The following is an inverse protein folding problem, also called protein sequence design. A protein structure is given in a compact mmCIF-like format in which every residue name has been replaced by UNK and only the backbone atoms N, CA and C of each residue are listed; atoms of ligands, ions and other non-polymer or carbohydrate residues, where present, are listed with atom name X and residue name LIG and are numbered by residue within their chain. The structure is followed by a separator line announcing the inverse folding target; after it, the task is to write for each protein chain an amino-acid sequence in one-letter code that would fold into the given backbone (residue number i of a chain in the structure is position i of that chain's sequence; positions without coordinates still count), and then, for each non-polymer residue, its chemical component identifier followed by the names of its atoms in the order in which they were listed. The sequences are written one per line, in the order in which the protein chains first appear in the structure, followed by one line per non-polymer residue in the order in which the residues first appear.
data_IF_156946257519
#
_entry.id   IF_156946257519
#
_cell.length_a   1.000
_cell.length_b   1.000
_cell.length_c   1.000
_cell.angle_alpha   90.00
_cell.angle_beta   90.00
_cell.angle_gamma   90.00
#
_symmetry.space_group_name_H-M   'P 1'
#
loop_
_entity.id
_entity.type
_entity.pdbx_description
1 polymer ?
#
# COMPACT_ATOMS: atom_id res chain seq x y z
N UNK A 1 -31.58 40.07 49.11
CA UNK A 1 -31.06 38.97 48.45
C UNK A 1 -29.10 39.00 48.03
N UNK A 2 -29.48 37.76 48.96
CA UNK A 2 -27.86 37.42 49.02
C UNK A 2 -27.08 36.67 47.55
N UNK A 3 -26.61 37.05 46.76
CA UNK A 3 -25.84 36.50 45.44
C UNK A 3 -24.73 35.29 45.37
N UNK A 4 -25.61 34.16 45.57
CA UNK A 4 -24.95 33.29 45.61
C UNK A 4 -24.50 32.79 44.19
N UNK A 5 -25.38 32.74 42.83
CA UNK A 5 -25.27 32.56 41.98
C UNK A 5 -24.61 33.41 41.37
N UNK A 6 -23.68 33.22 40.66
CA UNK A 6 -22.43 34.02 40.15
C UNK A 6 -22.13 33.32 38.57
N UNK A 7 -22.38 33.67 37.49
CA UNK A 7 -21.75 33.00 36.32
C UNK A 7 -20.39 32.87 36.28
N UNK A 8 -19.72 32.13 35.54
CA UNK A 8 -18.24 31.45 35.58
C UNK A 8 -17.54 32.02 34.43
N UNK A 9 -17.02 33.26 34.57
CA UNK A 9 -16.12 33.77 33.45
C UNK A 9 -14.98 33.20 32.43
N UNK A 10 -14.70 32.35 33.30
CA UNK A 10 -13.39 31.47 32.92
C UNK A 10 -13.42 30.22 33.27
N UNK A 11 -13.87 29.09 32.17
CA UNK A 11 -13.42 27.09 32.85
C UNK A 11 -12.15 27.03 33.59
N UNK A 12 -12.47 26.04 34.26
CA UNK A 12 -11.93 25.25 35.39
C UNK A 12 -10.64 24.55 34.40
N UNK A 13 -9.22 25.13 34.54
CA UNK A 13 -8.13 24.54 34.20
C UNK A 13 -7.16 23.08 34.74
N UNK A 14 -7.88 21.92 33.69
CA UNK A 14 -7.11 20.88 33.66
C UNK A 14 -5.85 20.39 34.37
N UNK A 15 -5.83 19.28 34.75
CA UNK A 15 -4.05 19.43 35.19
C UNK A 15 -3.82 19.62 36.91
N UNK A 16 -4.75 19.69 37.62
CA UNK A 16 -4.22 19.98 39.11
C UNK A 16 -4.44 18.70 39.92
N UNK A 17 -5.61 18.03 39.31
CA UNK A 17 -6.08 16.72 40.21
C UNK A 17 -5.96 15.34 39.43
N UNK A 18 -6.57 14.48 39.74
CA UNK A 18 -6.08 13.20 39.14
C UNK A 18 -6.13 12.50 37.78
N UNK A 19 -4.86 12.40 37.54
CA UNK A 19 -4.27 12.70 36.14
C UNK A 19 -3.21 13.62 35.58
N UNK A 20 -3.21 14.72 36.87
CA UNK A 20 -2.55 15.97 36.56
C UNK A 20 -1.34 15.95 36.52
N UNK A 21 -0.66 17.28 37.23
CA UNK A 21 0.74 17.22 37.61
C UNK A 21 0.89 16.64 38.84
N UNK A 22 2.34 16.02 39.07
CA UNK A 22 2.66 15.44 40.09
C UNK A 22 2.90 15.96 42.06
N UNK A 23 1.95 16.69 42.10
CA UNK A 23 2.04 17.38 43.49
C UNK A 23 1.37 16.68 44.58
N UNK A 24 -0.17 15.80 43.96
CA UNK A 24 -0.89 15.20 44.90
C UNK A 24 -0.30 14.17 44.21
N UNK A 25 -0.12 12.75 45.45
CA UNK A 25 -0.07 11.18 45.60
C UNK A 25 -0.81 10.86 44.43
N UNK A 26 -0.69 9.30 44.18
CA UNK A 26 -1.32 8.52 43.23
C UNK A 26 -2.34 7.88 44.56
N UNK A 27 -3.50 8.21 43.75
CA UNK A 27 -4.67 7.95 44.59
C UNK A 27 -4.84 5.91 44.23
N UNK A 28 -5.59 5.42 45.49
CA UNK A 28 -5.52 3.96 45.09
C UNK A 28 -7.67 3.61 44.63
N UNK A 29 -7.72 5.19 44.58
CA UNK A 29 -9.16 5.43 44.35
C UNK A 29 -9.30 5.01 42.60
N UNK A 30 -10.07 4.31 41.70
CA UNK A 30 -10.57 3.61 40.60
C UNK A 30 -12.08 3.71 40.24
N UNK A 31 -11.91 4.11 39.20
CA UNK A 31 -14.03 3.97 38.89
C UNK A 31 -14.10 2.32 38.22
N UNK A 32 -15.32 1.89 37.98
CA UNK A 32 -15.50 0.72 37.38
C UNK A 32 -15.68 0.87 36.01
N UNK A 33 -15.32 1.97 35.34
CA UNK A 33 -14.64 2.38 33.98
C UNK A 33 -13.24 2.42 33.50
N UNK A 34 -12.49 2.40 34.51
CA UNK A 34 -10.78 2.16 34.30
C UNK A 34 -10.62 0.72 34.90
N UNK A 35 -11.60 -0.15 34.96
CA UNK A 35 -11.46 -1.26 34.89
C UNK A 35 -10.61 -1.99 33.13
N UNK A 36 -10.05 -2.84 33.42
CA UNK A 36 -9.35 -3.47 31.62
C UNK A 36 -10.23 -3.97 31.08
N UNK A 37 -10.06 -3.05 29.72
CA UNK A 37 -11.26 -3.36 29.02
C UNK A 37 -10.78 -2.90 28.02
N UNK A 38 -10.80 -4.14 26.55
CA UNK A 38 -10.38 -3.69 25.10
C UNK A 38 -8.86 -3.48 25.00
N UNK A 39 -8.17 -4.79 26.19
CA UNK A 39 -6.41 -4.73 26.03
C UNK A 39 -6.02 -5.23 24.81
N UNK A 40 -6.60 -5.47 23.75
CA UNK A 40 -6.40 -5.90 22.30
C UNK A 40 -6.69 -4.96 21.47
N UNK A 41 -5.75 -4.29 20.69
CA UNK A 41 -5.65 -3.21 19.38
C UNK A 41 -5.86 -4.30 17.76
N UNK A 42 -7.06 -3.84 17.43
CA UNK A 42 -7.78 -5.17 16.28
C UNK A 42 -6.52 -4.37 14.97
N UNK A 43 -5.03 -4.80 15.16
CA UNK A 43 -4.35 -4.27 13.45
C UNK A 43 -5.30 -4.10 12.13
N UNK A 44 -4.67 -3.28 11.42
CA UNK A 44 -5.77 -3.28 9.97
C UNK A 44 -5.44 -4.47 9.43
N UNK A 45 -6.31 -5.11 8.50
CA UNK A 45 -6.24 -6.55 7.91
C UNK A 45 -5.37 -5.72 6.61
N UNK A 46 -4.00 -6.49 6.39
CA UNK A 46 -3.00 -6.16 5.46
C UNK A 46 -3.68 -6.72 4.20
N UNK A 47 -4.83 -7.49 4.29
CA UNK A 47 -5.81 -8.00 2.70
C UNK A 47 -6.35 -6.92 2.50
N UNK A 48 -6.67 -5.93 3.44
CA UNK A 48 -7.93 -4.52 2.46
C UNK A 48 -7.10 -3.76 1.98
N UNK A 49 -5.52 -3.33 2.48
CA UNK A 49 -4.63 -2.76 2.46
C UNK A 49 -4.26 -3.02 1.27
N UNK A 50 -3.20 -4.23 1.12
CA UNK A 50 -2.74 -4.87 -0.12
C UNK A 50 -3.62 -4.92 -1.81
N UNK A 51 -4.45 -5.66 -1.24
CA UNK A 51 -5.47 -5.93 -2.26
C UNK A 51 -4.81 -4.59 -3.40
N UNK A 52 -4.94 -3.36 -3.19
CA UNK A 52 -4.29 -2.36 -4.19
C UNK A 52 -3.67 -2.07 -4.56
N UNK A 53 -2.69 -1.74 -4.38
CA UNK A 53 -1.26 -2.35 -4.23
C UNK A 53 -0.79 -3.71 -5.22
N UNK A 54 -0.94 -4.81 -5.03
CA UNK A 54 -1.14 -5.81 -5.88
C UNK A 54 -1.83 -5.67 -7.27
N UNK A 55 -2.83 -5.07 -6.78
CA UNK A 55 -4.12 -5.03 -8.08
C UNK A 55 -3.22 -4.03 -9.11
N UNK A 56 -2.70 -2.78 -8.69
CA UNK A 56 -1.80 -2.17 -9.68
C UNK A 56 -0.47 -2.86 -10.09
N UNK A 57 -0.03 -3.12 -9.56
CA UNK A 57 1.11 -3.93 -9.94
C UNK A 57 0.92 -4.95 -11.11
N UNK A 58 0.01 -5.73 -11.16
CA UNK A 58 -1.07 -6.70 -11.66
C UNK A 58 -1.07 -6.36 -13.20
N UNK A 59 -2.12 -4.85 -12.76
CA UNK A 59 -2.20 -4.33 -14.35
C UNK A 59 -0.75 -3.62 -14.59
N UNK A 60 -0.05 -3.01 -14.06
CA UNK A 60 1.20 -2.62 -14.89
C UNK A 60 2.18 -3.38 -15.71
N UNK A 61 1.86 -4.84 -14.47
CA UNK A 61 3.11 -6.00 -15.74
C UNK A 61 2.04 -6.46 -16.72
N UNK A 62 1.08 -6.41 -16.77
CA UNK A 62 0.15 -6.96 -17.88
C UNK A 62 -0.02 -6.16 -19.24
N UNK A 63 -0.36 -4.81 -18.77
CA UNK A 63 0.22 -3.35 -19.73
C UNK A 63 1.42 -3.75 -20.11
N UNK A 64 2.38 -3.89 -19.65
CA UNK A 64 4.33 -3.68 -20.40
C UNK A 64 4.26 -4.88 -21.31
N UNK A 65 3.69 -6.28 -19.99
CA UNK A 65 4.36 -7.12 -21.27
C UNK A 65 3.50 -7.64 -22.48
N UNK A 66 1.96 -6.72 -22.36
CA UNK A 66 1.19 -6.91 -23.99
C UNK A 66 1.66 -5.90 -24.96
N UNK A 67 1.95 -4.74 -23.97
CA UNK A 67 2.42 -3.32 -25.20
C UNK A 67 4.06 -3.23 -25.47
N UNK A 68 4.49 -3.83 -24.76
CA UNK A 68 5.79 -3.59 -25.16
C UNK A 68 6.64 -4.96 -25.44
N UNK A 69 6.80 -5.87 -24.74
CA UNK A 69 7.46 -7.33 -25.06
C UNK A 69 6.98 -8.25 -26.37
N UNK A 70 5.38 -8.20 -26.18
CA UNK A 70 4.97 -8.60 -27.62
C UNK A 70 5.45 -7.89 -29.07
N UNK A 71 4.96 -6.84 -29.21
CA UNK A 71 5.75 -6.03 -30.66
C UNK A 71 7.26 -6.21 -30.83
N UNK A 72 7.66 -6.26 -29.84
CA UNK A 72 9.44 -6.24 -29.69
C UNK A 72 9.54 -8.04 -30.55
N UNK A 73 9.21 -9.20 -29.67
CA UNK A 73 8.85 -10.73 -30.31
C UNK A 73 9.06 -10.67 -31.55
N UNK A 74 7.91 -10.31 -32.03
CA UNK A 74 7.04 -9.68 -33.27
C UNK A 74 7.83 -9.61 -34.48
N UNK A 75 8.73 -8.25 -34.36
CA UNK A 75 9.84 -7.86 -35.25
C UNK A 75 10.89 -8.68 -35.24
N UNK A 76 11.77 -9.34 -33.87
CA UNK A 76 12.57 -10.20 -34.29
C UNK A 76 12.24 -11.32 -34.99
N UNK A 77 11.22 -11.89 -35.13
CA UNK A 77 10.92 -13.37 -35.63
C UNK A 77 10.12 -12.69 -37.22
N UNK A 78 9.79 -11.52 -37.65
CA UNK A 78 9.52 -11.11 -38.73
C UNK A 78 10.92 -11.42 -40.00
N UNK A 79 11.88 -9.85 -38.47
CA UNK A 79 13.49 -9.66 -39.13
C UNK A 79 14.20 -11.04 -39.70
N UNK A 80 13.91 -12.30 -38.93
CA UNK A 80 14.37 -13.61 -39.07
C UNK A 80 13.63 -14.26 -40.23
N UNK A 81 12.35 -14.11 -40.39
CA UNK A 81 11.79 -15.02 -41.52
C UNK A 81 12.10 -14.15 -42.47
N UNK A 82 12.48 -12.69 -42.97
CA UNK A 82 12.69 -12.17 -43.89
C UNK A 82 14.14 -12.35 -44.27
N UNK A 83 14.40 -12.31 -43.48
CA UNK A 83 16.16 -13.22 -43.87
C UNK A 83 16.34 -14.54 -44.69
N UNK A 84 15.71 -15.31 -44.24
CA UNK A 84 15.34 -16.70 -44.36
C UNK A 84 14.58 -16.56 -45.97
N UNK A 85 13.87 -16.00 -45.73
CA UNK A 85 13.15 -15.67 -47.60
C UNK A 85 13.90 -15.51 -48.51
N UNK A 86 14.75 -14.21 -48.22
CA UNK A 86 16.19 -13.34 -49.21
C UNK A 86 17.15 -14.55 -49.50
N UNK A 87 17.60 -15.04 -48.11
CA UNK A 87 18.69 -16.45 -48.65
C UNK A 87 17.87 -17.41 -49.87
N UNK A 88 16.85 -18.08 -49.17
CA UNK A 88 16.40 -18.53 -50.20
C UNK A 88 15.69 -18.56 -51.88
N UNK A 89 15.95 -16.95 -52.12
CA UNK A 89 15.81 -16.51 -52.59
C UNK A 89 16.63 -16.23 -53.65
N UNK A 90 17.85 -15.84 -52.99
CA UNK A 90 19.49 -15.71 -53.62
C UNK A 90 19.94 -17.07 -54.18
N UNK A 91 19.36 -18.24 -53.95
CA UNK A 91 19.97 -19.81 -54.46
C UNK A 91 21.08 -20.27 -54.24
N UNK A 92 22.38 -19.42 -53.07
CA UNK A 92 23.12 -20.15 -52.56
C UNK A 92 23.05 -21.01 -51.73
N UNK A 93 21.59 -21.51 -51.20
CA UNK A 93 21.23 -23.33 -50.58
C UNK A 93 21.35 -24.46 -51.61
N UNK A 94 21.73 -24.28 -52.45
CA UNK A 94 21.59 -24.92 -53.61
C UNK A 94 22.73 -25.87 -53.65
N UNK A 95 23.93 -25.13 -53.15
CA UNK A 95 25.57 -25.68 -52.98
C UNK A 95 26.16 -25.95 -52.23
N UNK A 96 25.45 -26.13 -50.88
CA UNK A 96 25.26 -26.35 -49.77
C UNK A 96 25.01 -27.91 -49.74
N UNK A 97 23.43 -28.63 -49.96
CA UNK A 97 23.35 -29.59 -49.55
C UNK A 97 23.66 -30.64 -50.43
N UNK A 98 24.80 -30.46 -51.36
CA UNK A 98 25.61 -31.50 -52.15
C UNK A 98 26.69 -31.49 -52.27
N UNK A 99 26.90 -31.72 -51.01
CA UNK A 99 28.58 -32.08 -49.75
C UNK A 99 28.12 -32.44 -48.68
#
# INVERSE_FOLDING_TARGET
MTTFARPTWAPAKGGREQGGTRIFGPSQKYSSRDIASHTTLKPRCVSEILMFEISILKILIFVVIKQVCIPLLQVEILSHICCLSTLLASGELLHLCCI
#
